data_IF_228547514865
#
_entry.id   IF_228547514865
#
_cell.length_a   1.000
_cell.length_b   1.000
_cell.length_c   1.000
_cell.angle_alpha   90.00
_cell.angle_beta   90.00
_cell.angle_gamma   90.00
#
_symmetry.space_group_name_H-M   'P 1'
#
loop_
_entity.id
_entity.type
_entity.pdbx_description
1 polymer ?
#
# COMPACT_ATOMS: atom_id res chain seq x y z
N UNK A 1 56.76 8.22 -44.72
CA UNK A 1 55.64 9.14 -44.20
C UNK A 1 54.97 8.38 -43.32
N UNK A 2 54.87 8.43 -42.56
CA UNK A 2 53.88 8.12 -41.10
C UNK A 2 52.63 9.08 -41.33
N UNK A 3 51.12 8.42 -41.02
CA UNK A 3 50.13 8.79 -40.64
C UNK A 3 49.65 7.85 -39.65
N UNK A 4 49.70 8.70 -38.40
CA UNK A 4 48.51 7.29 -37.83
C UNK A 4 47.00 7.46 -37.32
N UNK A 5 47.09 6.74 -36.73
CA UNK A 5 45.20 6.42 -36.46
C UNK A 5 44.28 7.49 -36.05
N UNK A 6 43.87 7.68 -35.48
CA UNK A 6 43.00 7.18 -34.31
C UNK A 6 42.00 6.22 -34.07
N UNK A 7 41.92 5.18 -33.35
CA UNK A 7 40.93 4.16 -32.71
C UNK A 7 39.69 4.93 -32.01
N UNK A 8 38.74 4.77 -32.42
CA UNK A 8 37.80 5.25 -31.85
C UNK A 8 37.31 4.19 -30.88
N UNK A 9 37.41 4.37 -29.26
CA UNK A 9 37.16 3.87 -28.05
C UNK A 9 36.19 4.22 -28.17
N UNK A 10 35.20 3.45 -28.21
CA UNK A 10 33.54 3.35 -27.65
C UNK A 10 33.71 2.78 -25.98
N UNK A 11 33.65 4.43 -25.78
CA UNK A 11 33.38 3.95 -23.98
C UNK A 11 32.18 3.89 -23.64
N UNK A 12 32.16 2.78 -23.44
CA UNK A 12 30.39 2.08 -23.20
C UNK A 12 30.29 2.53 -21.45
N UNK A 13 30.10 3.50 -21.24
CA UNK A 13 29.75 4.22 -20.03
C UNK A 13 28.61 3.23 -19.61
N UNK A 14 28.89 2.39 -18.77
CA UNK A 14 28.33 1.68 -17.95
C UNK A 14 27.44 2.56 -16.73
N UNK A 15 26.74 2.97 -17.19
CA UNK A 15 26.09 4.09 -16.07
C UNK A 15 24.80 3.22 -15.28
N UNK A 16 25.49 2.48 -14.08
CA UNK A 16 25.57 2.36 -13.04
C UNK A 16 24.28 2.71 -12.17
N UNK A 17 22.94 2.53 -12.83
CA UNK A 17 21.50 2.38 -11.92
C UNK A 17 21.70 1.28 -11.16
N UNK A 18 22.02 2.16 -9.75
CA UNK A 18 22.09 2.03 -8.42
C UNK A 18 20.37 1.60 -8.11
N UNK A 19 19.68 0.62 -8.48
CA UNK A 19 18.15 0.36 -8.88
C UNK A 19 17.72 0.64 -7.22
N UNK A 20 17.55 1.45 -6.51
CA UNK A 20 17.38 1.84 -5.64
C UNK A 20 15.69 0.92 -4.95
N UNK A 21 15.84 0.33 -3.83
CA UNK A 21 14.45 -0.26 -3.31
C UNK A 21 13.40 0.23 -4.18
N UNK A 22 12.68 -0.75 -4.78
CA UNK A 22 11.18 -0.29 -4.88
C UNK A 22 10.48 -0.17 -3.96
N UNK A 23 9.17 0.62 -4.06
CA UNK A 23 8.16 0.98 -2.13
C UNK A 23 8.33 -0.36 -1.98
N UNK A 24 7.86 -1.52 -2.40
CA UNK A 24 7.43 -3.12 -1.67
C UNK A 24 8.62 -3.29 -1.14
N UNK A 25 9.87 -3.25 -1.62
CA UNK A 25 11.00 -3.63 -0.62
C UNK A 25 11.38 -2.80 0.75
N UNK A 26 11.27 -1.52 0.22
CA UNK A 26 11.43 -0.51 1.25
C UNK A 26 10.32 -0.72 2.88
N UNK A 27 9.17 -1.09 1.83
CA UNK A 27 8.70 -1.10 3.16
C UNK A 27 8.45 -2.60 3.30
N UNK A 28 8.75 -3.66 2.79
CA UNK A 28 9.01 -5.46 3.20
C UNK A 28 10.07 -4.98 4.25
N UNK A 29 11.28 -4.53 4.03
CA UNK A 29 12.53 -4.22 4.23
C UNK A 29 12.31 -3.36 6.17
N UNK A 30 11.67 -2.38 5.91
CA UNK A 30 10.95 -1.21 6.79
C UNK A 30 10.19 -1.93 8.06
N UNK A 31 9.23 -2.39 7.26
CA UNK A 31 8.45 -3.43 8.71
C UNK A 31 9.00 -4.81 9.24
N UNK A 32 9.51 -5.88 8.32
CA UNK A 32 10.14 -6.93 8.85
C UNK A 32 10.96 -7.41 9.28
N UNK A 33 12.32 -6.14 9.27
CA UNK A 33 12.97 -6.30 9.84
C UNK A 33 13.77 -7.75 10.12
N UNK A 34 14.33 -8.28 9.26
CA UNK A 34 14.82 -9.58 8.96
C UNK A 34 14.64 -10.40 9.87
N UNK A 35 13.65 -11.16 10.06
CA UNK A 35 13.30 -12.20 10.80
C UNK A 35 13.38 -13.51 9.50
N UNK A 36 14.06 -13.87 8.87
CA UNK A 36 14.18 -15.10 8.56
C UNK A 36 15.34 -16.12 9.20
N UNK A 37 14.50 -17.02 9.78
CA UNK A 37 14.98 -18.06 10.04
C UNK A 37 13.53 -19.21 10.40
N UNK A 38 13.83 -20.15 9.63
CA UNK A 38 13.09 -21.61 9.22
C UNK A 38 13.08 -22.67 9.81
N UNK A 39 12.42 -23.29 10.19
CA UNK A 39 11.40 -24.25 11.06
C UNK A 39 12.53 -25.27 11.62
N UNK A 40 12.22 -24.90 12.97
CA UNK A 40 12.56 -26.55 13.78
C UNK A 40 11.41 -26.82 14.90
N UNK A 41 11.44 -27.75 15.57
CA UNK A 41 10.33 -28.60 17.09
C UNK A 41 8.89 -28.47 16.43
N UNK A 42 8.36 -29.59 15.29
CA UNK A 42 6.81 -29.88 15.47
C UNK A 42 6.18 -30.88 16.52
N UNK A 43 6.24 -31.39 17.44
CA UNK A 43 5.72 -31.98 18.55
C UNK A 43 4.95 -31.25 19.59
N UNK A 44 6.05 -30.41 20.27
CA UNK A 44 5.73 -29.67 21.93
C UNK A 44 4.67 -28.24 21.20
N UNK A 45 4.83 -27.62 20.04
CA UNK A 45 4.45 -26.57 19.62
C UNK A 45 3.13 -26.36 20.04
N UNK A 46 2.37 -27.57 19.28
CA UNK A 46 0.47 -27.42 19.20
C UNK A 46 -0.44 -26.50 20.39
N UNK A 47 0.28 -27.26 22.02
CA UNK A 47 -0.77 -26.69 22.72
C UNK A 47 -0.07 -25.06 23.44
N UNK A 48 1.28 -24.81 22.97
CA UNK A 48 1.99 -23.30 22.87
C UNK A 48 0.90 -22.86 22.08
N UNK A 49 0.88 -22.96 21.30
CA UNK A 49 0.51 -22.32 19.87
C UNK A 49 -1.37 -22.33 19.91
N UNK A 50 -1.65 -23.01 20.70
CA UNK A 50 -2.89 -22.84 20.84
C UNK A 50 -3.11 -22.26 22.19
N UNK A 51 -2.49 -21.95 22.98
CA UNK A 51 -2.35 -20.95 24.42
C UNK A 51 -2.18 -20.00 23.68
N UNK A 52 -1.08 -19.75 22.72
CA UNK A 52 -0.94 -18.01 22.26
C UNK A 52 -1.88 -17.43 21.52
N UNK A 53 -2.47 -18.59 21.03
CA UNK A 53 -3.78 -18.08 20.08
C UNK A 53 -5.24 -17.54 20.07
N UNK A 54 -5.53 -18.82 21.40
CA UNK A 54 -6.54 -18.19 22.98
C UNK A 54 -6.41 -16.77 23.34
N UNK A 55 -5.02 -16.38 23.87
CA UNK A 55 -4.69 -15.46 24.80
C UNK A 55 -4.69 -14.11 23.76
N UNK A 56 -4.07 -14.36 22.32
CA UNK A 56 -4.21 -12.78 21.55
C UNK A 56 -5.62 -13.04 20.93
N UNK A 57 -6.31 -13.81 20.74
CA UNK A 57 -7.88 -13.89 20.58
C UNK A 57 -8.62 -13.56 21.51
N UNK A 58 -8.33 -13.53 22.85
CA UNK A 58 -8.98 -12.34 23.97
C UNK A 58 -8.57 -11.07 23.78
N UNK A 59 -7.49 -10.36 23.30
CA UNK A 59 -7.14 -9.03 22.93
C UNK A 59 -8.20 -8.48 21.78
N UNK A 60 -8.45 -9.29 20.94
CA UNK A 60 -9.05 -8.76 20.06
C UNK A 60 -10.69 -8.31 20.25
N UNK A 61 -11.33 -8.67 21.53
CA UNK A 61 -12.58 -8.33 22.04
C UNK A 61 -12.72 -6.57 22.00
N UNK A 62 -11.47 -6.12 22.08
CA UNK A 62 -11.11 -4.61 22.28
C UNK A 62 -10.94 -3.95 21.18
N UNK A 63 -12.09 -3.37 20.77
CA UNK A 63 -11.60 -2.36 19.34
C UNK A 63 -10.40 -1.15 19.25
N UNK A 64 -9.81 -1.43 17.89
CA UNK A 64 -8.73 -0.63 18.31
C UNK A 64 -7.62 -1.30 18.34
N UNK A 65 -7.35 -2.96 19.11
CA UNK A 65 -6.13 -3.75 18.99
C UNK A 65 -5.43 -4.38 17.75
N UNK A 66 -4.22 -4.47 17.71
CA UNK A 66 -3.29 -4.77 16.62
C UNK A 66 -4.23 -6.49 16.10
N UNK A 67 -4.31 -7.09 17.35
CA UNK A 67 -5.33 -8.72 16.96
C UNK A 67 -6.86 -8.19 16.47
N UNK A 68 -7.51 -7.44 16.63
CA UNK A 68 -8.57 -6.80 16.30
C UNK A 68 -8.81 -6.54 14.21
N UNK A 69 -7.09 -5.67 14.64
CA UNK A 69 -7.47 -5.14 12.98
C UNK A 69 -6.60 -6.87 12.51
N UNK A 70 -6.15 -7.51 12.96
CA UNK A 70 -5.53 -8.86 12.15
C UNK A 70 -6.47 -9.95 11.61
N UNK A 71 -7.62 -9.80 12.83
CA UNK A 71 -8.92 -10.48 12.46
C UNK A 71 -9.69 -9.78 10.76
N UNK A 72 -9.59 -8.65 11.56
CA UNK A 72 -10.15 -7.76 10.04
C UNK A 72 -9.67 -8.17 8.56
N UNK A 73 -8.23 -7.84 8.79
CA UNK A 73 -7.87 -8.70 7.67
C UNK A 73 -7.46 -9.82 7.44
N UNK A 74 -7.88 -10.66 8.18
CA UNK A 74 -8.08 -11.96 8.06
C UNK A 74 -9.81 -12.45 7.28
N UNK A 75 -10.48 -11.33 7.61
CA UNK A 75 -12.03 -11.55 7.48
C UNK A 75 -11.94 -10.85 6.03
N UNK A 76 -11.04 -9.97 5.67
CA UNK A 76 -11.37 -9.31 3.95
C UNK A 76 -10.29 -10.17 3.09
N UNK A 77 -9.31 -11.15 3.32
CA UNK A 77 -9.05 -12.41 2.71
C UNK A 77 -10.02 -13.28 2.25
N UNK A 78 -10.96 -13.92 3.54
CA UNK A 78 -11.82 -14.53 3.38
C UNK A 78 -13.31 -14.22 2.94
N UNK A 79 -13.59 -12.87 2.71
CA UNK A 79 -14.64 -12.40 1.74
C UNK A 79 -15.88 -13.10 2.36
N UNK A 80 -16.11 -13.29 3.43
CA UNK A 80 -17.09 -14.17 4.22
C UNK A 80 -17.58 -15.31 3.03
N UNK A 81 -16.57 -16.49 2.44
CA UNK A 81 -16.58 -17.33 1.87
C UNK A 81 -17.11 -17.22 0.37
N UNK A 82 -17.37 -16.10 0.27
CA UNK A 82 -17.22 -15.19 -1.59
C UNK A 82 -15.89 -15.52 -2.30
N UNK A 83 -15.64 -16.13 -3.52
CA UNK A 83 -14.59 -16.02 -4.08
C UNK A 83 -13.70 -14.75 -4.34
N UNK A 84 -12.54 -14.48 -4.27
CA UNK A 84 -11.31 -13.30 -4.00
C UNK A 84 -11.40 -12.61 -2.48
N UNK A 85 -11.06 -11.34 -2.64
CA UNK A 85 -10.78 -10.46 -1.32
C UNK A 85 -11.44 -9.66 -1.22
N UNK A 86 -11.65 -9.19 -0.05
CA UNK A 86 -12.25 -7.93 -0.26
C UNK A 86 -11.34 -6.94 0.40
N UNK A 87 -11.45 -6.21 -1.28
CA UNK A 87 -9.97 -5.16 -1.60
C UNK A 87 -10.69 -3.59 -0.61
N UNK A 88 -12.05 -3.58 -0.45
CA UNK A 88 -12.70 -1.99 0.42
C UNK A 88 -12.92 -2.38 1.75
N UNK A 89 -12.67 -3.72 2.12
CA UNK A 89 -12.60 -3.77 3.72
C UNK A 89 -11.25 -3.99 4.59
N UNK A 90 -10.13 -4.56 3.69
CA UNK A 90 -8.81 -4.63 3.93
C UNK A 90 -7.83 -2.95 3.47
N UNK A 91 -8.55 -2.27 2.32
CA UNK A 91 -8.24 -0.96 2.43
C UNK A 91 -9.14 -0.22 3.55
N UNK A 92 -9.92 -0.24 3.72
CA UNK A 92 -10.53 0.65 4.77
C UNK A 92 -9.58 0.52 6.67
N UNK A 93 -9.75 -1.52 6.86
CA UNK A 93 -8.71 -1.85 7.75
C UNK A 93 -7.00 -1.09 7.40
N UNK A 94 -6.72 -1.15 6.99
CA UNK A 94 -5.43 -0.67 6.80
C UNK A 94 -5.48 1.06 6.63
N UNK A 95 -6.01 2.08 6.29
CA UNK A 95 -6.65 3.13 6.71
C UNK A 95 -6.42 3.44 7.96
N UNK A 96 -7.41 2.50 8.64
CA UNK A 96 -7.29 3.17 10.08
C UNK A 96 -6.51 2.95 11.16
N UNK A 97 -5.22 2.22 10.30
CA UNK A 97 -4.03 1.81 11.31
C UNK A 97 -3.49 3.24 11.94
N UNK A 98 -3.19 3.38 12.82
CA UNK A 98 -2.56 4.93 13.28
C UNK A 98 -0.89 5.15 12.92
N UNK A 99 -0.56 3.99 12.86
CA UNK A 99 0.77 3.82 12.74
C UNK A 99 2.01 2.86 12.17
N UNK A 100 3.13 2.62 11.93
CA UNK A 100 3.29 2.06 10.99
C UNK A 100 4.01 0.78 12.64
N UNK A 101 4.34 1.43 13.25
CA UNK A 101 4.46 0.73 14.88
C UNK A 101 3.18 -0.54 14.91
N UNK A 102 1.79 0.37 14.80
CA UNK A 102 0.58 -0.68 15.04
C UNK A 102 0.69 -1.33 13.76
N UNK A 103 1.06 -1.33 12.51
CA UNK A 103 0.98 -2.22 11.35
C UNK A 103 2.16 -3.33 11.87
N UNK A 104 3.28 -3.41 12.45
CA UNK A 104 4.24 -4.32 12.90
C UNK A 104 3.13 -4.85 13.87
N UNK A 105 3.13 -4.24 14.76
CA UNK A 105 2.08 -4.97 15.97
C UNK A 105 0.92 -6.14 15.36
N UNK A 106 0.12 -5.61 14.59
CA UNK A 106 -1.03 -6.17 13.41
C UNK A 106 -0.04 -7.70 12.74
N UNK A 107 1.03 -7.68 12.29
CA UNK A 107 1.53 -8.45 11.23
C UNK A 107 2.03 -9.75 12.30
N UNK A 108 2.54 -9.23 13.58
CA UNK A 108 2.55 -9.60 14.82
C UNK A 108 1.31 -10.70 15.78
N UNK A 109 0.21 -9.90 15.47
CA UNK A 109 -0.49 -10.60 15.72
C UNK A 109 -1.50 -11.42 15.02
N UNK A 110 -1.40 -11.27 13.74
CA UNK A 110 -1.68 -12.14 12.29
C UNK A 110 -1.42 -13.69 12.37
N UNK A 111 0.50 -13.38 12.77
CA UNK A 111 0.91 -14.87 12.72
C UNK A 111 0.71 -15.60 14.26
N UNK A 112 0.76 -15.11 14.57
CA UNK A 112 -0.19 -15.83 16.19
C UNK A 112 -0.98 -16.37 16.10
N UNK A 113 -2.02 -15.34 15.63
CA UNK A 113 -3.25 -15.64 15.19
C UNK A 113 -3.42 -17.28 14.21
N UNK A 114 -3.01 -17.20 12.88
CA UNK A 114 -3.27 -17.58 12.43
C UNK A 114 -1.82 -18.54 11.41
N UNK A 115 -0.46 -18.18 12.56
CA UNK A 115 0.48 -19.18 11.66
C UNK A 115 0.42 -18.87 10.41
N UNK A 116 0.64 -17.28 9.68
CA UNK A 116 0.54 -16.96 8.21
C UNK A 116 1.18 -16.05 8.37
N UNK A 117 2.10 -15.94 7.35
CA UNK A 117 2.80 -14.20 7.16
C UNK A 117 1.68 -13.26 6.54
N UNK A 118 1.03 -12.39 7.16
CA UNK A 118 0.27 -11.09 6.33
C UNK A 118 0.88 -11.26 5.09
N UNK A 119 1.81 -10.51 5.16
CA UNK A 119 2.36 -9.77 3.95
C UNK A 119 2.50 -10.83 2.71
N UNK A 120 2.48 -12.04 3.09
CA UNK A 120 2.65 -13.32 2.19
C UNK A 120 1.51 -13.70 1.11
N UNK A 121 0.59 -13.63 2.75
CA UNK A 121 -1.33 -13.45 2.16
C UNK A 121 -1.44 -12.21 1.37
N UNK A 122 -0.84 -11.37 1.58
CA UNK A 122 -1.43 -10.02 0.54
C UNK A 122 -0.51 -10.50 -0.81
N UNK A 123 0.58 -10.47 -0.06
CA UNK A 123 1.72 -10.59 -1.88
C UNK A 123 0.80 -11.82 -2.80
N UNK A 124 -0.13 -12.98 -2.24
CA UNK A 124 -0.40 -14.03 -3.00
C UNK A 124 -2.11 -13.84 -3.10
N UNK A 125 -2.89 -13.07 -2.60
CA UNK A 125 -4.49 -13.16 -2.69
C UNK A 125 -4.91 -11.79 -3.41
N UNK A 126 -3.91 -10.94 -3.52
CA UNK A 126 -3.74 -8.93 -4.19
C UNK A 126 -3.36 -9.22 -5.70
N UNK A 127 -4.02 -8.21 -6.55
CA UNK A 127 -3.23 -8.27 -7.33
C UNK A 127 -2.23 -7.55 -7.03
N UNK A 128 -1.11 -7.03 -8.07
CA UNK A 128 -0.32 -6.38 -7.81
C UNK A 128 -0.38 -4.48 -7.79
N UNK A 129 -1.75 -4.01 -8.24
CA UNK A 129 -1.74 -2.45 -7.94
C UNK A 129 -2.61 -2.94 -6.88
N UNK A 130 -3.22 -3.80 -6.77
CA UNK A 130 -4.02 -3.42 -5.24
C UNK A 130 -2.81 -3.86 -4.08
N UNK A 131 -2.05 -4.75 -4.28
CA UNK A 131 -0.94 -4.69 -2.81
C UNK A 131 0.04 -3.76 -2.83
N UNK A 132 0.04 -3.17 -4.08
CA UNK A 132 1.01 -1.83 -4.34
C UNK A 132 0.09 -0.71 -3.38
N UNK A 133 -1.30 -0.30 -3.56
CA UNK A 133 -2.18 0.29 -2.74
C UNK A 133 -1.83 0.45 -1.69
N UNK A 134 -2.08 -0.73 -0.69
CA UNK A 134 -2.35 -1.20 0.42
C UNK A 134 -0.37 -0.58 0.99
N UNK A 135 0.01 -1.10 0.31
CA UNK A 135 1.54 -0.32 0.58
C UNK A 135 1.56 1.10 1.00
N UNK A 136 1.08 2.08 -0.36
CA UNK A 136 1.00 2.78 -0.59
C UNK A 136 0.52 3.55 0.93
N UNK A 137 -0.55 3.24 1.19
CA UNK A 137 -1.43 3.36 2.44
C UNK A 137 -0.35 3.60 3.80
N UNK A 138 -0.14 2.47 3.99
CA UNK A 138 1.11 2.45 5.35
C UNK A 138 2.42 3.03 5.41
N UNK A 139 2.89 3.75 4.49
CA UNK A 139 4.10 4.17 3.78
C UNK A 139 4.08 5.81 4.44
N UNK A 140 2.84 5.85 4.64
CA UNK A 140 2.41 7.90 5.09
C UNK A 140 2.49 7.72 6.35
N UNK A 141 1.97 6.71 7.01
CA UNK A 141 1.70 6.43 8.57
C UNK A 141 2.63 6.80 9.51
N UNK A 142 2.69 7.53 10.24
CA UNK A 142 3.58 7.94 11.37
C UNK A 142 4.77 6.52 11.82
N UNK A 143 5.78 6.62 12.45
CA UNK A 143 6.33 5.61 12.54
C UNK A 143 5.77 5.03 13.76
N UNK A 144 5.31 5.80 14.96
CA UNK A 144 4.71 5.33 16.31
C UNK A 144 3.35 6.38 16.05
N UNK A 145 2.25 6.04 17.32
CA UNK A 145 1.30 7.07 17.37
C UNK A 145 1.45 7.68 19.24
N UNK A 146 1.11 8.64 18.92
CA UNK A 146 1.62 9.47 20.22
C UNK A 146 0.00 10.03 19.97
N UNK A 147 -0.49 10.18 20.83
CA UNK A 147 -1.86 10.94 21.24
C UNK A 147 -1.56 12.19 21.41
N UNK A 148 -2.02 13.15 20.36
CA UNK A 148 -1.91 14.53 20.72
C UNK A 148 -0.95 15.30 19.85
N UNK A 149 -0.50 14.29 18.79
CA UNK A 149 0.76 14.88 18.12
C UNK A 149 -0.42 15.76 17.07
N UNK A 150 0.18 16.90 16.58
CA UNK A 150 -0.68 17.70 15.50
C UNK A 150 -0.27 16.84 14.24
N UNK A 151 -1.92 17.20 13.29
CA UNK A 151 -1.59 16.79 11.95
C UNK A 151 -0.93 17.02 11.16
N UNK A 152 0.35 15.56 10.86
CA UNK A 152 1.65 15.58 10.43
C UNK A 152 1.13 16.67 9.22
N UNK A 153 2.52 17.46 9.09
CA UNK A 153 1.96 18.13 7.60
C UNK A 153 2.43 17.33 6.41
N UNK A 154 1.81 17.25 5.76
CA UNK A 154 1.96 17.01 4.25
C UNK A 154 3.46 17.37 3.63
N UNK A 155 3.88 16.33 3.47
CA UNK A 155 5.06 16.11 2.83
C UNK A 155 5.10 15.36 1.36
N UNK A 156 6.20 15.63 0.27
CA UNK A 156 6.07 14.79 -0.74
C UNK A 156 5.59 13.24 -0.46
N UNK A 157 5.93 12.25 -0.10
CA UNK A 157 5.47 11.01 0.67
C UNK A 157 4.08 11.03 0.40
N UNK A 158 3.50 12.09 0.99
CA UNK A 158 2.05 12.09 1.02
C UNK A 158 1.46 11.81 -0.72
N UNK A 159 2.19 12.79 -1.15
CA UNK A 159 1.75 13.24 -2.44
C UNK A 159 2.14 12.17 -3.48
N UNK A 160 3.12 11.36 -3.22
CA UNK A 160 3.41 9.72 -4.17
C UNK A 160 3.13 9.11 -3.66
N UNK A 161 2.22 9.04 -2.47
CA UNK A 161 1.42 8.04 -1.97
C UNK A 161 0.09 7.93 -2.93
N UNK A 162 -0.73 9.44 -2.76
CA UNK A 162 -2.07 9.30 -3.41
C UNK A 162 -1.43 9.27 -4.89
N UNK A 163 -0.50 9.24 -5.44
CA UNK A 163 -0.56 9.19 -7.00
C UNK A 163 -0.30 7.62 -7.39
N UNK A 164 0.33 7.15 -6.43
CA UNK A 164 0.80 5.45 -6.25
C UNK A 164 -0.73 4.96 -6.32
N UNK A 165 -1.66 5.85 -4.97
CA UNK A 165 -3.25 4.93 -5.53
C UNK A 165 -4.03 5.36 -6.27
N UNK A 166 -3.90 6.11 -6.88
CA UNK A 166 -4.63 6.84 -7.78
C UNK A 166 -4.35 5.90 -9.20
N UNK A 167 -2.63 5.82 -9.80
CA UNK A 167 -2.29 4.77 -10.69
C UNK A 167 -2.68 3.58 -10.87
N UNK A 168 -2.84 2.68 -9.38
CA UNK A 168 -3.22 1.35 -9.13
C UNK A 168 -4.53 1.34 -9.18
N UNK A 169 -5.28 2.42 -9.16
CA UNK A 169 -6.79 2.12 -9.43
C UNK A 169 -7.07 2.62 -10.52
N UNK A 170 -6.27 3.10 -11.39
CA UNK A 170 -6.42 2.90 -12.52
C UNK A 170 -6.11 1.78 -13.79
N UNK A 171 -5.17 1.23 -13.03
CA UNK A 171 -4.76 -0.24 -13.82
C UNK A 171 -5.08 -1.37 -13.53
N UNK A 172 -6.08 -1.06 -12.64
CA UNK A 172 -7.23 -2.66 -12.21
C UNK A 172 -7.35 -2.85 -13.78
N UNK A 173 -7.34 -4.71 -13.42
CA UNK A 173 -7.91 -5.51 -14.63
C UNK A 173 -8.53 -6.94 -14.00
N UNK A 174 -9.58 -7.15 -14.72
CA UNK A 174 -10.70 -8.00 -14.76
C UNK A 174 -10.01 -9.00 -15.88
N UNK A 175 -8.83 -9.83 -15.71
CA UNK A 175 -8.98 -11.00 -16.87
C UNK A 175 -8.24 -9.70 -17.98
N UNK A 176 -8.24 -10.09 -19.00
CA UNK A 176 -8.15 -8.58 -20.46
C UNK A 176 -8.56 -7.98 -20.49
N UNK A 177 -9.66 -7.72 -19.56
CA UNK A 177 -10.52 -6.53 -19.31
C UNK A 177 -10.06 -5.50 -18.88
N UNK A 178 -10.00 -4.17 -19.37
CA UNK A 178 -9.34 -2.86 -18.41
C UNK A 178 -10.34 -2.53 -17.17
N UNK A 179 -9.86 -2.20 -16.15
CA UNK A 179 -11.10 -1.90 -14.90
C UNK A 179 -10.50 -0.73 -14.38
N UNK A 180 -11.62 0.19 -13.49
CA UNK A 180 -11.09 1.06 -12.44
C UNK A 180 -11.37 0.64 -11.36
N UNK A 181 -10.70 1.42 -10.23
CA UNK A 181 -10.89 0.68 -9.09
C UNK A 181 -11.39 2.42 -8.71
N UNK A 182 -13.26 2.85 -8.62
CA UNK A 182 -13.48 4.16 -8.23
C UNK A 182 -13.53 4.13 -6.85
N UNK A 183 -13.88 3.19 -6.06
CA UNK A 183 -13.97 3.47 -4.49
C UNK A 183 -12.29 3.72 -4.24
N UNK A 184 -11.32 3.50 -4.85
CA UNK A 184 -9.86 3.97 -4.73
C UNK A 184 -9.89 5.18 -4.87
N UNK A 185 -10.13 5.60 -5.91
CA UNK A 185 -9.86 6.92 -6.05
C UNK A 185 -10.91 7.90 -5.31
N UNK A 186 -12.19 7.59 -5.12
CA UNK A 186 -13.05 8.46 -4.00
C UNK A 186 -11.77 7.98 -2.34
N UNK A 187 -11.36 6.86 -2.13
CA UNK A 187 -10.25 7.41 -0.63
C UNK A 187 -9.31 8.20 -0.91
N UNK A 188 -9.20 8.25 -1.72
CA UNK A 188 -7.83 8.69 -2.02
C UNK A 188 -8.14 10.62 -1.81
N UNK A 189 -9.58 11.05 -2.35
CA UNK A 189 -10.25 12.05 -3.13
C UNK A 189 -10.43 12.46 -1.36
N UNK A 190 -11.11 11.69 -0.87
CA UNK A 190 -11.61 12.06 0.45
C UNK A 190 -10.26 12.11 1.79
N UNK A 191 -9.44 11.51 1.49
CA UNK A 191 -8.11 11.97 2.41
C UNK A 191 -7.14 12.69 2.22
N UNK A 192 -7.50 13.95 1.07
CA UNK A 192 -6.50 15.03 0.45
C UNK A 192 -7.66 15.88 1.46
N UNK A 193 -6.47 17.23 2.50
CA UNK A 193 -7.40 18.03 2.76
C UNK A 193 -7.84 18.65 1.79
N UNK A 194 -7.55 19.07 0.67
CA UNK A 194 -7.05 20.48 0.30
C UNK A 194 -7.05 20.19 -1.57
N UNK A 195 -8.04 21.35 -2.30
CA UNK A 195 -7.39 21.50 -3.59
C UNK A 195 -5.94 21.58 -4.32
N UNK A 196 -5.16 22.67 -3.12
CA UNK A 196 -3.88 21.96 -3.28
C UNK A 196 -2.96 21.00 -3.27
N UNK A 197 -3.68 20.02 -2.51
CA UNK A 197 -3.32 18.65 -2.04
C UNK A 197 -3.46 17.92 -3.29
N UNK A 198 -4.75 17.80 -3.94
CA UNK A 198 -5.32 17.66 -5.53
C UNK A 198 -3.67 18.36 -6.47
N UNK A 199 -3.68 19.24 -6.55
CA UNK A 199 -3.00 19.90 -7.77
C UNK A 199 -1.36 19.20 -7.61
N UNK A 200 -0.87 19.19 -6.03
CA UNK A 200 0.63 18.49 -6.06
C UNK A 200 0.87 17.64 -6.40
N UNK A 201 -0.75 16.23 -6.16
CA UNK A 201 -0.34 14.80 -6.33
C UNK A 201 -0.19 15.05 -8.24
N UNK A 202 -1.15 15.62 -8.63
CA UNK A 202 -0.81 15.72 -10.34
C UNK A 202 0.44 16.43 -10.16
N UNK A 203 1.22 16.85 -10.19
CA UNK A 203 2.28 17.38 -10.54
C UNK A 203 3.96 16.18 -10.16
N UNK A 204 3.36 15.30 -9.07
CA UNK A 204 4.13 14.54 -8.51
C UNK A 204 3.31 13.04 -9.45
N UNK A 205 2.43 12.91 -9.95
CA UNK A 205 1.46 11.75 -10.68
C UNK A 205 2.41 11.82 -12.15
N UNK A 206 2.77 13.53 -12.20
CA UNK A 206 3.34 13.22 -14.08
C UNK A 206 4.75 12.83 -13.54
N UNK A 207 5.30 13.33 -12.91
CA UNK A 207 6.77 12.94 -12.57
C UNK A 207 6.75 11.70 -12.47
N UNK A 208 6.08 11.10 -11.85
CA UNK A 208 6.38 9.30 -11.50
C UNK A 208 6.13 8.50 -13.00
N UNK A 209 4.98 8.95 -13.77
CA UNK A 209 4.75 8.17 -14.77
C UNK A 209 4.15 8.63 -15.63
N UNK A 210 5.14 10.02 -15.98
CA UNK A 210 4.99 10.45 -17.30
C UNK A 210 3.65 11.22 -18.12
N UNK A 211 2.26 10.72 -17.32
CA UNK A 211 1.18 10.84 -17.73
C UNK A 211 0.30 12.06 -16.84
N UNK A 212 -0.52 12.95 -17.55
CA UNK A 212 -1.22 13.90 -16.99
C UNK A 212 -2.24 12.98 -15.77
N UNK A 213 -2.80 13.60 -14.90
CA UNK A 213 -3.54 13.07 -13.63
C UNK A 213 -4.99 13.32 -14.16
N UNK A 214 -5.19 14.66 -15.20
CA UNK A 214 -6.29 15.24 -15.41
C UNK A 214 -6.53 13.61 -16.25
N UNK A 215 -5.73 13.39 -17.44
CA UNK A 215 -6.06 12.92 -18.60
C UNK A 215 -6.41 11.36 -18.26
N UNK A 216 -5.82 11.02 -17.20
CA UNK A 216 -5.93 9.45 -17.09
C UNK A 216 -7.63 9.25 -16.23
N UNK A 217 -7.90 10.27 -15.03
CA UNK A 217 -9.06 9.87 -14.96
C UNK A 217 -10.24 10.43 -15.77
N UNK A 218 -10.02 11.47 -16.80
CA UNK A 218 -10.97 11.22 -17.86
C UNK A 218 -10.97 10.22 -18.81
N UNK A 219 -10.42 9.24 -19.00
CA UNK A 219 -10.09 8.14 -19.65
C UNK A 219 -10.51 7.12 -18.79
N UNK A 220 -10.25 6.68 -17.43
CA UNK A 220 -10.84 6.03 -16.65
C UNK A 220 -11.90 5.91 -16.23
N UNK A 221 -12.69 7.22 -15.76
CA UNK A 221 -14.15 7.89 -15.43
C UNK A 221 -15.05 7.97 -16.76
N UNK A 222 -16.07 7.45 -16.91
CA UNK A 222 -16.93 7.63 -17.52
C UNK A 222 -17.63 9.18 -17.18
N UNK A 223 -18.10 9.67 -18.71
CA UNK A 223 -18.22 11.07 -18.85
C UNK A 223 -19.43 11.55 -17.78
N UNK A 224 -20.03 11.18 -17.71
CA UNK A 224 -21.13 11.24 -16.00
C UNK A 224 -20.44 11.07 -14.86
N UNK A 225 -19.52 9.84 -14.71
CA UNK A 225 -18.94 10.04 -13.49
C UNK A 225 -17.99 11.47 -13.27
N UNK A 226 -17.19 11.83 -13.89
CA UNK A 226 -16.01 12.10 -13.63
C UNK A 226 -16.50 13.48 -13.16
N UNK A 227 -17.71 14.31 -13.35
CA UNK A 227 -17.92 15.50 -12.46
C UNK A 227 -18.35 15.78 -11.20
N UNK A 228 -18.57 14.02 -10.81
CA UNK A 228 -19.12 13.62 -9.46
C UNK A 228 -17.65 13.66 -8.47
N UNK A 229 -16.98 12.69 -9.14
CA UNK A 229 -15.52 12.75 -8.80
C UNK A 229 -14.69 14.01 -8.13
N UNK A 230 -14.79 14.47 -9.18
CA UNK A 230 -13.88 16.22 -9.36
C UNK A 230 -14.79 17.04 -8.04
N UNK A 231 -15.86 16.91 -7.91
CA UNK A 231 -16.96 17.64 -7.15
C UNK A 231 -16.54 17.72 -5.56
N UNK A 232 -15.87 15.97 -5.02
CA UNK A 232 -14.80 16.02 -3.78
C UNK A 232 -13.92 16.76 -3.58
N UNK A 233 -13.40 16.96 -4.48
CA UNK A 233 -11.99 18.22 -4.45
C UNK A 233 -12.39 19.58 -4.72
N UNK A 234 -13.23 19.68 -5.42
CA UNK A 234 -13.48 21.16 -5.72
C UNK A 234 -14.61 21.96 -4.48
N UNK A 235 -15.00 21.18 -3.86
CA UNK A 235 -15.88 21.70 -2.14
C UNK A 235 -14.94 21.56 -1.04
N UNK A 236 -13.27 21.30 -1.21
CA UNK A 236 -12.45 21.02 -0.46
C UNK A 236 -11.61 22.73 -0.53
N UNK A 237 -11.18 23.06 1.22
CA UNK A 237 -10.83 24.54 0.75
C UNK A 237 -9.59 24.38 -0.12
N UNK A 238 -8.98 25.84 -0.49
CA UNK A 238 -8.05 26.03 -1.63
C UNK A 238 -6.47 25.56 -1.18
#
# INVERSE_FOLDING_TARGET
MYSQYPKYYRTSRIQSEVGGLTLKEKLAFGLVGVIFIGGAVIIARGLIRKRQADAEENKSYVDGNAATYAKQLRMAFNNDGWFGTNINAMRETITRLPSKQVMRQVIDSYQKLYNRSLLRDMENELQSTEYNEMLAIISVKPEKYEAGTPTQQLTVVHYQSWASRLKAAFDKSYGPMPGTDEDAISAVFNEMPTQSSFVQTGVIYKSLYGRDLIADLKRELEFWEYPSYMQIITQKPK
#
